data_IF_231347188567
#
_entry.id   IF_231347188567
#
_cell.length_a   1.000
_cell.length_b   1.000
_cell.length_c   1.000
_cell.angle_alpha   90.00
_cell.angle_beta   90.00
_cell.angle_gamma   90.00
#
_symmetry.space_group_name_H-M   'P 1'
#
loop_
_entity.id
_entity.type
_entity.pdbx_description
1 polymer ?
#
# COMPACT_ATOMS: atom_id res chain seq x y z
N UNK A 1 -23.99 9.58 -8.99
CA UNK A 1 -23.08 9.15 -7.84
C UNK A 1 -21.90 10.18 -7.73
N UNK A 2 -21.48 10.35 -6.98
CA UNK A 2 -20.46 11.30 -6.63
C UNK A 2 -18.99 10.28 -6.30
N UNK A 3 -18.15 10.55 -7.18
CA UNK A 3 -16.69 9.66 -6.88
C UNK A 3 -16.52 11.04 -5.97
N UNK A 4 -15.97 10.50 -5.02
CA UNK A 4 -14.87 10.91 -3.79
C UNK A 4 -13.67 10.51 -4.12
N UNK A 5 -12.86 11.81 -4.66
CA UNK A 5 -11.57 11.58 -4.99
C UNK A 5 -10.78 10.50 -4.22
N UNK A 6 -10.34 9.63 -4.77
CA UNK A 6 -9.36 8.44 -4.21
C UNK A 6 -7.76 9.10 -3.97
N UNK A 7 -7.98 9.86 -2.73
CA UNK A 7 -6.95 10.28 -2.31
C UNK A 7 -5.68 8.95 -2.02
N UNK A 8 -4.97 9.23 -3.40
CA UNK A 8 -3.29 8.25 -3.59
C UNK A 8 -2.46 8.65 -2.11
N UNK A 9 -2.17 7.86 -1.31
CA UNK A 9 -1.08 8.11 -0.45
C UNK A 9 0.20 8.48 -0.93
N UNK A 10 0.69 9.61 -0.37
CA UNK A 10 1.71 10.85 -1.19
C UNK A 10 3.02 9.61 -0.99
N UNK A 11 4.14 10.05 -1.71
CA UNK A 11 5.60 9.48 -1.02
C UNK A 11 5.67 9.26 -0.29
N UNK A 12 5.75 10.11 0.40
CA UNK A 12 5.78 10.81 2.18
C UNK A 12 5.68 9.68 2.62
N UNK A 13 4.46 8.86 2.54
CA UNK A 13 4.32 7.95 3.01
C UNK A 13 4.18 6.95 3.25
N UNK A 14 5.26 6.52 2.21
CA UNK A 14 6.30 5.30 1.49
C UNK A 14 7.85 5.64 1.92
N UNK A 15 8.23 6.62 2.31
CA UNK A 15 9.32 7.26 2.48
C UNK A 15 9.46 7.24 3.62
N UNK A 16 9.69 6.16 4.54
CA UNK A 16 9.10 5.58 5.88
C UNK A 16 10.10 4.31 6.45
N UNK A 17 10.21 4.24 7.67
CA UNK A 17 11.14 2.73 7.83
C UNK A 17 9.73 1.45 7.49
N UNK A 18 10.10 -0.04 7.19
CA UNK A 18 8.82 -0.73 6.58
C UNK A 18 8.14 -1.07 7.96
N UNK A 19 8.82 -1.19 8.91
CA UNK A 19 8.19 -1.02 10.28
C UNK A 19 6.86 -0.62 10.85
N UNK A 20 7.27 0.92 10.04
CA UNK A 20 6.20 1.89 10.57
C UNK A 20 5.50 1.88 9.01
N UNK A 21 5.52 1.48 8.19
CA UNK A 21 4.64 2.04 7.18
C UNK A 21 3.79 0.23 7.16
N UNK A 22 4.14 -0.70 7.74
CA UNK A 22 3.44 -2.02 7.23
C UNK A 22 2.21 -1.94 7.92
N UNK A 23 1.73 -1.89 9.51
CA UNK A 23 0.39 -1.40 10.02
C UNK A 23 -0.29 -0.51 9.48
N UNK A 24 0.45 0.51 9.20
CA UNK A 24 -0.60 1.71 8.28
C UNK A 24 -1.18 1.23 7.48
N UNK A 25 -0.55 0.37 6.38
CA UNK A 25 -1.36 0.26 5.07
C UNK A 25 -2.59 -0.84 5.75
N UNK A 26 -2.76 -1.57 6.71
CA UNK A 26 -3.71 -1.83 7.10
C UNK A 26 -5.34 -1.47 7.09
N UNK A 27 -6.22 -1.85 5.98
CA UNK A 27 -7.25 -0.78 5.95
C UNK A 27 -7.10 -0.16 4.07
N UNK A 28 -5.82 0.12 4.16
CA UNK A 28 -5.96 0.72 2.64
C UNK A 28 -6.19 0.24 1.80
N UNK A 29 -6.48 0.34 0.71
CA UNK A 29 -7.39 0.17 -0.59
C UNK A 29 -5.85 0.27 -1.56
N UNK A 30 -5.83 -1.21 -2.26
CA UNK A 30 -4.83 -1.54 -3.16
C UNK A 30 -5.48 -1.64 -4.60
N UNK A 31 -5.41 -0.43 -5.14
CA UNK A 31 -6.32 -0.70 -6.48
C UNK A 31 -5.46 -0.55 -7.75
N UNK A 32 -6.05 -1.07 -8.38
CA UNK A 32 -5.18 -1.68 -9.88
C UNK A 32 -5.87 -1.53 -11.35
N UNK A 33 -5.54 -0.52 -12.29
CA UNK A 33 -6.26 0.13 -13.32
C UNK A 33 -6.32 -0.81 -14.29
N UNK A 34 -7.18 -1.46 -14.71
CA UNK A 34 -7.01 -2.59 -15.99
C UNK A 34 -7.32 -1.54 -17.47
N UNK A 35 -6.83 -2.24 -18.11
CA UNK A 35 -6.36 -2.15 -19.90
C UNK A 35 -7.99 -1.23 -20.54
N UNK A 36 -8.92 -1.61 -19.82
CA UNK A 36 -10.25 -1.38 -20.42
C UNK A 36 -10.45 0.03 -19.45
N UNK A 37 -9.63 0.19 -18.32
CA UNK A 37 -10.19 1.84 -17.37
C UNK A 37 -11.03 1.10 -16.38
N UNK A 38 -11.51 0.11 -16.02
CA UNK A 38 -12.07 -0.20 -14.80
C UNK A 38 -11.05 -0.67 -14.13
N UNK A 39 -11.35 -0.34 -12.56
CA UNK A 39 -10.84 -0.62 -11.31
C UNK A 39 -10.83 -1.88 -10.76
N UNK A 40 -10.27 -2.63 -10.46
CA UNK A 40 -10.03 -3.91 -9.85
C UNK A 40 -9.50 -3.53 -8.45
N UNK A 41 -9.69 -3.22 -7.02
CA UNK A 41 -9.28 -3.15 -5.76
C UNK A 41 -9.50 -4.22 -4.34
N UNK A 42 -8.47 -4.16 -3.51
CA UNK A 42 -8.95 -4.90 -2.58
C UNK A 42 -8.45 -4.18 -1.34
N UNK A 43 -9.06 -4.36 0.13
CA UNK A 43 -8.61 -3.73 1.07
C UNK A 43 -7.56 -4.59 1.71
N UNK A 44 -6.32 -4.05 2.36
CA UNK A 44 -5.27 -4.96 2.95
C UNK A 44 -5.32 -4.87 4.30
N UNK A 45 -5.82 -6.17 4.51
CA UNK A 45 -5.75 -6.79 5.65
C UNK A 45 -4.41 -7.19 6.57
N UNK A 46 -3.42 -7.60 5.68
CA UNK A 46 -2.46 -8.48 5.78
C UNK A 46 -1.00 -7.72 5.63
N UNK A 47 0.16 -7.45 6.15
CA UNK A 47 1.17 -6.99 6.00
C UNK A 47 2.33 -7.63 6.65
N UNK A 48 3.67 -7.78 5.80
CA UNK A 48 5.08 -7.95 6.98
C UNK A 48 6.17 -6.93 6.78
N UNK A 49 6.72 -6.72 7.86
CA UNK A 49 7.92 -5.86 6.98
C UNK A 49 9.24 -6.58 7.52
N UNK A 50 9.92 -6.32 6.12
CA UNK A 50 11.48 -6.38 6.09
C UNK A 50 12.84 -5.47 6.21
N UNK A 51 13.15 -5.51 7.15
CA UNK A 51 14.44 -4.35 7.14
C UNK A 51 15.64 -5.00 6.60
N UNK A 52 16.38 -3.95 5.70
CA UNK A 52 17.76 -4.87 4.87
C UNK A 52 18.85 -4.98 6.56
N UNK A 53 18.64 -4.63 8.08
CA UNK A 53 19.77 -5.60 9.33
C UNK A 53 18.89 -6.66 9.12
N UNK A 54 17.76 -7.44 8.95
CA UNK A 54 17.11 -8.53 9.15
C UNK A 54 17.73 -9.61 8.16
N UNK A 55 18.35 -11.29 8.58
CA UNK A 55 18.90 -12.31 7.48
C UNK A 55 17.56 -12.42 6.73
N UNK A 56 16.61 -12.61 7.54
CA UNK A 56 15.20 -12.83 6.11
C UNK A 56 14.99 -11.56 4.79
N UNK A 57 15.39 -10.29 4.82
CA UNK A 57 15.25 -9.26 4.26
C UNK A 57 16.08 -9.85 3.02
N UNK A 58 15.33 -9.66 1.44
CA UNK A 58 16.38 -9.87 0.56
C UNK A 58 17.04 -8.59 -0.42
N UNK A 59 16.20 -7.60 -0.14
CA UNK A 59 16.53 -6.00 -0.54
C UNK A 59 15.80 -5.83 -1.82
#
# INVERSE_FOLDING_TARGET
MATTPSQHLPQSFFARPAEVVAPELIGCRLVKRQAGGELLWGVIVETEAYSQLEPACHG
#
